data_IF_221214839080
#
_entry.id   IF_221214839080
#
_cell.length_a   1.000
_cell.length_b   1.000
_cell.length_c   1.000
_cell.angle_alpha   90.00
_cell.angle_beta   90.00
_cell.angle_gamma   90.00
#
_symmetry.space_group_name_H-M   'P 1'
#
loop_
_entity.id
_entity.type
_entity.pdbx_description
1 polymer ?
#
# COMPACT_ATOMS: atom_id res chain seq x y z
N UNK A 1 -26.88 34.01 16.86
CA UNK A 1 -25.36 33.32 16.98
C UNK A 1 -24.87 32.11 16.64
N UNK A 2 -24.37 31.27 15.78
CA UNK A 2 -24.59 29.86 15.29
C UNK A 2 -22.83 29.87 15.45
N UNK A 3 -22.73 29.22 16.81
CA UNK A 3 -21.04 28.52 16.79
C UNK A 3 -20.40 27.19 15.79
N UNK A 4 -19.93 28.32 15.33
CA UNK A 4 -18.76 27.38 13.76
C UNK A 4 -18.25 25.88 14.81
N UNK A 5 -18.53 24.85 14.66
CA UNK A 5 -17.62 23.57 14.67
C UNK A 5 -16.98 23.50 13.91
N UNK A 6 -15.77 23.56 14.50
CA UNK A 6 -14.53 23.26 14.42
C UNK A 6 -13.79 22.00 14.19
N UNK A 7 -13.87 21.46 12.84
CA UNK A 7 -13.92 20.21 12.42
C UNK A 7 -12.20 19.95 12.38
N UNK A 8 -11.76 19.61 13.75
CA UNK A 8 -10.23 19.29 13.87
C UNK A 8 -9.74 18.64 12.50
N UNK A 9 -8.98 19.29 12.19
CA UNK A 9 -7.80 18.60 11.06
C UNK A 9 -6.82 17.42 12.43
N UNK A 10 -6.95 16.27 11.91
CA UNK A 10 -6.17 15.37 12.40
C UNK A 10 -4.86 15.24 11.80
N UNK A 11 -4.00 15.92 12.68
CA UNK A 11 -2.26 16.91 12.05
C UNK A 11 -1.62 15.75 11.59
N UNK A 12 -1.34 15.84 10.60
CA UNK A 12 -0.24 14.62 9.36
C UNK A 12 0.73 14.00 10.48
N UNK A 13 1.03 14.86 11.56
CA UNK A 13 1.90 13.65 12.73
C UNK A 13 1.28 12.52 13.01
N UNK A 14 -0.38 12.40 13.23
CA UNK A 14 -0.63 11.62 14.05
C UNK A 14 -1.07 10.43 12.96
N UNK A 15 -0.44 10.90 11.43
CA UNK A 15 -1.00 9.62 10.21
C UNK A 15 -0.14 8.73 10.50
N UNK A 16 1.63 9.59 10.84
CA UNK A 16 3.05 8.83 10.73
C UNK A 16 3.04 8.42 11.90
N UNK A 17 2.47 8.68 13.12
CA UNK A 17 2.72 8.01 14.18
C UNK A 17 2.05 6.76 14.40
N UNK A 18 1.13 6.11 13.55
CA UNK A 18 0.33 4.94 13.60
C UNK A 18 1.02 3.86 12.13
N UNK A 19 1.82 3.87 12.00
CA UNK A 19 3.13 3.23 10.96
C UNK A 19 4.04 2.52 11.76
N UNK A 20 4.07 1.61 11.59
CA UNK A 20 5.30 0.57 11.70
C UNK A 20 6.04 0.69 12.95
N UNK A 21 7.84 1.14 13.29
CA UNK A 21 8.02 1.57 14.22
C UNK A 21 7.53 2.51 15.88
N UNK A 22 6.50 3.24 15.12
CA UNK A 22 5.81 3.96 15.99
C UNK A 22 4.47 3.49 16.60
N UNK A 23 4.44 2.56 16.05
CA UNK A 23 3.05 1.48 17.03
C UNK A 23 3.41 1.26 18.46
N UNK A 24 2.12 0.96 19.26
CA UNK A 24 2.48 0.18 20.51
C UNK A 24 2.87 -0.85 20.44
N UNK A 25 2.94 -1.25 22.01
CA UNK A 25 3.37 -2.73 21.50
C UNK A 25 2.38 -3.79 21.01
N UNK A 26 1.11 -4.04 21.88
CA UNK A 26 0.26 -4.46 21.30
C UNK A 26 0.07 -4.77 20.31
N UNK A 27 -0.26 -3.82 19.38
CA UNK A 27 -0.58 -3.46 18.05
C UNK A 27 0.55 -4.10 16.83
N UNK A 28 1.87 -3.87 17.58
CA UNK A 28 2.73 -4.11 16.65
C UNK A 28 3.10 -5.79 16.56
N UNK A 29 2.66 -6.46 18.39
CA UNK A 29 2.74 -7.67 18.38
C UNK A 29 1.28 -8.36 17.15
N UNK A 30 0.25 -7.70 17.29
CA UNK A 30 -0.94 -7.98 16.20
C UNK A 30 -0.17 -8.00 15.03
N UNK A 31 0.22 -7.30 14.66
CA UNK A 31 0.51 -7.26 13.41
C UNK A 31 1.64 -8.69 12.91
N UNK A 32 2.57 -8.59 13.67
CA UNK A 32 3.72 -9.72 13.71
C UNK A 32 2.66 -11.30 13.94
N UNK A 33 2.03 -11.20 14.71
CA UNK A 33 0.70 -12.74 14.58
C UNK A 33 0.41 -12.56 13.44
N UNK A 34 -0.66 -11.29 12.60
CA UNK A 34 -1.32 -11.48 11.47
C UNK A 34 -0.07 -11.80 10.03
N UNK A 35 1.17 -11.57 10.25
CA UNK A 35 2.01 -11.68 9.47
C UNK A 35 2.42 -13.20 9.48
N UNK A 36 2.33 -13.71 10.58
CA UNK A 36 2.63 -14.83 10.85
C UNK A 36 1.51 -16.46 10.38
N UNK A 37 0.41 -15.79 10.62
CA UNK A 37 -0.68 -16.54 10.21
C UNK A 37 -0.82 -16.49 8.77
N UNK A 38 -0.91 -15.59 8.20
CA UNK A 38 -0.52 -15.04 6.39
C UNK A 38 0.17 -16.01 5.83
N UNK A 39 1.50 -15.73 6.56
CA UNK A 39 2.82 -16.81 5.83
C UNK A 39 2.52 -18.11 5.77
N UNK A 40 1.87 -18.71 6.72
CA UNK A 40 1.01 -20.24 6.97
C UNK A 40 -0.18 -20.38 6.03
N UNK A 41 -0.69 -19.49 5.95
CA UNK A 41 -1.82 -19.63 5.11
C UNK A 41 -1.43 -19.69 3.38
N UNK A 42 0.17 -19.59 3.72
CA UNK A 42 0.37 -19.32 1.48
C UNK A 42 1.04 -20.18 1.56
N UNK A 43 1.58 -21.18 2.74
CA UNK A 43 2.90 -21.88 2.67
C UNK A 43 2.44 -23.62 1.75
N UNK A 44 0.81 -23.45 0.95
CA UNK A 44 0.60 -24.52 0.06
C UNK A 44 1.24 -24.92 -1.01
N UNK A 45 1.76 -23.68 -1.73
CA UNK A 45 2.09 -23.36 -3.39
C UNK A 45 3.73 -23.39 -3.28
N UNK A 46 4.39 -24.41 -3.72
CA UNK A 46 6.02 -24.39 -3.99
C UNK A 46 6.12 -23.89 -5.28
N UNK A 47 5.65 -22.27 -5.23
CA UNK A 47 6.38 -21.55 -6.09
C UNK A 47 7.26 -20.71 -5.86
N UNK A 48 8.00 -20.43 -7.08
CA UNK A 48 9.46 -19.67 -6.80
C UNK A 48 9.10 -17.85 -7.07
N UNK A 49 7.60 -18.17 -7.44
CA UNK A 49 6.74 -16.77 -7.75
C UNK A 49 6.04 -15.82 -6.53
N UNK A 50 6.55 -14.59 -6.11
CA UNK A 50 6.55 -13.77 -5.82
C UNK A 50 4.71 -13.59 -4.98
N UNK A 51 4.33 -13.56 -3.77
CA UNK A 51 2.90 -13.86 -3.35
C UNK A 51 2.02 -12.50 -3.39
N UNK A 52 0.88 -12.44 -3.97
CA UNK A 52 -0.01 -11.63 -3.95
C UNK A 52 -1.27 -11.27 -2.90
N UNK A 53 -0.84 -10.48 -2.16
CA UNK A 53 -2.07 -10.47 -0.86
C UNK A 53 -2.59 -8.98 -1.48
N UNK A 54 -4.19 -9.15 -1.54
CA UNK A 54 -5.30 -7.89 -1.36
C UNK A 54 -5.90 -7.82 -0.44
N UNK A 55 -6.29 -6.16 -0.06
CA UNK A 55 -6.82 -6.17 1.08
C UNK A 55 -7.72 -4.86 0.96
N UNK A 56 -8.92 -5.55 1.31
CA UNK A 56 -10.41 -5.11 0.88
C UNK A 56 -11.17 -4.93 2.41
N UNK A 57 -12.25 -3.69 2.01
CA UNK A 57 -13.52 -3.81 3.04
C UNK A 57 -14.42 -3.28 2.71
N UNK A 58 -15.63 -3.63 3.51
CA UNK A 58 -17.13 -3.22 2.52
C UNK A 58 -17.05 -1.38 2.64
N UNK A 59 -16.76 -1.00 3.53
CA UNK A 59 -16.87 0.50 3.72
C UNK A 59 -15.82 1.33 3.67
N UNK A 60 -15.93 2.92 3.33
CA UNK A 60 -14.96 3.32 3.31
C UNK A 60 -14.50 3.86 5.10
N UNK A 61 -12.97 3.84 5.05
CA UNK A 61 -12.54 4.61 6.54
C UNK A 61 -11.78 2.89 7.30
N UNK A 62 -12.61 1.90 7.23
CA UNK A 62 -11.98 0.64 7.82
C UNK A 62 -10.71 0.87 8.76
N UNK A 63 -10.07 1.51 7.53
CA UNK A 63 -8.23 1.11 7.86
C UNK A 63 -7.61 0.14 6.92
N UNK A 64 -7.91 -0.22 5.68
CA UNK A 64 -7.56 -0.67 4.61
C UNK A 64 -6.06 -0.17 4.13
N UNK A 65 -5.76 0.62 4.41
CA UNK A 65 -4.03 1.44 4.00
C UNK A 65 -3.57 1.03 4.79
N UNK A 66 -3.75 1.71 6.36
CA UNK A 66 -3.01 1.51 7.81
C UNK A 66 -2.61 -0.09 8.01
N UNK A 67 -3.81 -1.08 7.81
CA UNK A 67 -4.22 -2.34 8.04
C UNK A 67 -2.74 -2.74 6.84
N UNK A 68 -2.51 -2.30 5.25
CA UNK A 68 -1.79 -3.20 4.49
C UNK A 68 -0.71 -2.26 4.63
N UNK A 69 -0.06 -1.19 5.12
CA UNK A 69 1.09 -0.85 5.41
C UNK A 69 1.73 -1.15 6.67
N UNK A 70 1.07 -1.43 7.76
CA UNK A 70 1.75 -2.14 9.01
C UNK A 70 1.68 -3.57 8.94
N UNK A 71 0.96 -4.30 7.88
CA UNK A 71 1.15 -5.83 7.82
C UNK A 71 2.62 -5.57 7.22
N UNK A 72 2.72 -5.28 5.94
CA UNK A 72 3.79 -4.87 4.73
C UNK A 72 5.75 -4.33 5.74
N UNK A 73 5.36 -3.80 6.38
CA UNK A 73 5.95 -3.12 7.55
C UNK A 73 6.68 -4.28 8.46
N UNK A 74 5.55 -4.83 8.84
CA UNK A 74 6.13 -6.32 9.79
C UNK A 74 6.89 -7.42 8.76
N UNK A 75 6.56 -7.36 7.57
CA UNK A 75 7.09 -8.31 6.52
C UNK A 75 8.28 -8.05 6.30
N UNK A 76 8.76 -6.77 6.07
CA UNK A 76 9.59 -6.29 5.48
C UNK A 76 10.40 -6.12 6.85
N UNK A 77 10.19 -5.81 7.63
CA UNK A 77 10.94 -6.09 9.05
C UNK A 77 11.40 -7.32 9.28
N UNK A 78 10.83 -8.44 8.99
CA UNK A 78 11.26 -9.71 9.27
C UNK A 78 12.23 -10.41 7.89
N UNK A 79 12.75 -9.00 7.11
CA UNK A 79 13.34 -9.57 6.16
C UNK A 79 13.47 -9.35 4.57
N UNK A 80 11.81 -9.94 4.38
CA UNK A 80 10.96 -10.09 3.13
C UNK A 80 11.15 -8.80 2.40
N UNK A 81 11.70 -8.72 0.87
CA UNK A 81 11.11 -8.02 0.23
C UNK A 81 9.78 -7.50 -0.12
N UNK A 82 8.96 -6.60 -0.02
CA UNK A 82 7.89 -5.88 0.05
C UNK A 82 7.59 -5.17 -0.93
N UNK A 83 6.76 -5.33 -1.83
CA UNK A 83 5.89 -3.98 -3.04
C UNK A 83 4.86 -3.60 -2.25
N UNK A 84 3.82 -2.61 -1.57
CA UNK A 84 2.95 -2.42 -1.80
C UNK A 84 2.64 -1.22 -2.81
N UNK A 85 0.87 -2.03 -3.14
CA UNK A 85 0.75 -1.29 -4.69
C UNK A 85 -0.68 -0.51 -4.09
N UNK A 86 -0.83 0.59 -4.48
CA UNK A 86 -2.07 1.77 -3.93
C UNK A 86 -3.25 1.24 -5.23
N UNK A 87 -4.39 0.35 -4.84
CA UNK A 87 -4.95 0.07 -6.33
C UNK A 87 -6.27 1.62 -5.63
N UNK A 88 -6.45 1.99 -4.98
CA UNK A 88 -7.60 2.90 -4.24
C UNK A 88 -7.52 4.34 -5.45
N UNK A 89 -7.41 4.35 -6.28
CA UNK A 89 -7.07 5.15 -7.53
C UNK A 89 -8.09 6.26 -7.23
N UNK A 90 -9.06 6.20 -6.65
CA UNK A 90 -10.47 6.68 -6.27
C UNK A 90 -10.20 8.44 -5.17
N UNK A 91 -8.92 7.80 -4.19
CA UNK A 91 -9.19 8.41 -2.74
C UNK A 91 -7.73 8.17 -2.17
N UNK A 92 -6.81 8.23 -3.10
CA UNK A 92 -5.29 7.83 -2.73
C UNK A 92 -4.80 8.48 -1.97
N UNK A 93 -4.36 7.61 -0.49
CA UNK A 93 -3.65 8.28 0.88
C UNK A 93 -2.82 7.68 0.65
N UNK A 94 -1.81 6.91 -0.22
CA UNK A 94 -0.57 6.22 0.87
C UNK A 94 0.82 7.19 0.38
N UNK A 95 1.15 7.72 -0.74
CA UNK A 95 2.06 9.02 -1.20
C UNK A 95 1.92 10.14 -0.11
N UNK A 96 0.77 10.33 0.16
CA UNK A 96 1.07 11.63 0.96
C UNK A 96 0.95 10.96 2.68
N UNK A 97 0.69 9.60 2.82
CA UNK A 97 1.04 9.30 4.21
C UNK A 97 2.29 8.87 4.79
N UNK A 98 3.11 8.41 3.89
CA UNK A 98 4.65 8.03 4.06
C UNK A 98 5.52 9.66 3.53
N UNK A 99 4.87 10.61 3.16
CA UNK A 99 5.86 11.81 2.83
C UNK A 99 6.61 11.50 1.30
N UNK A 100 6.34 10.95 0.26
CA UNK A 100 6.66 10.41 -0.63
C UNK A 100 5.64 11.19 -1.84
N UNK A 101 6.53 11.00 -3.38
CA UNK A 101 5.91 11.84 -4.41
C UNK A 101 5.34 10.72 -5.02
N UNK A 102 3.72 11.26 -5.36
CA UNK A 102 2.41 10.38 -5.41
C UNK A 102 2.19 11.04 -7.21
N UNK A 103 2.56 11.81 -7.80
CA UNK A 103 2.82 12.76 -9.23
C UNK A 103 2.76 11.22 -10.50
N UNK A 104 3.76 10.68 -10.06
CA UNK A 104 3.65 9.06 -11.18
C UNK A 104 3.11 7.90 -10.16
N UNK A 105 2.67 7.15 -10.14
CA UNK A 105 1.74 6.00 -10.10
C UNK A 105 1.59 5.17 -10.92
N UNK A 106 0.62 3.67 -10.55
CA UNK A 106 0.07 2.96 -11.35
C UNK A 106 -0.64 3.60 -12.38
N UNK A 107 -1.72 4.60 -12.51
CA UNK A 107 -2.27 5.60 -13.00
C UNK A 107 -1.69 5.31 -14.57
N UNK A 108 -1.04 6.14 -14.37
CA UNK A 108 -0.11 6.45 -15.56
C UNK A 108 1.12 4.98 -16.27
N UNK A 109 1.35 3.66 -15.07
CA UNK A 109 1.86 3.14 -15.57
C UNK A 109 1.09 2.16 -16.18
N UNK A 110 -0.16 1.72 -16.12
CA UNK A 110 -1.24 1.30 -16.77
C UNK A 110 -1.81 1.97 -17.99
N UNK A 111 -1.52 3.37 -18.14
CA UNK A 111 -1.98 4.17 -19.50
C UNK A 111 -0.90 3.91 -20.48
N UNK A 112 0.07 3.40 -19.87
CA UNK A 112 1.93 2.55 -20.59
C UNK A 112 2.26 4.16 -20.82
N UNK A 113 2.47 5.38 -20.13
CA UNK A 113 3.00 6.67 -20.31
C UNK A 113 4.15 6.58 -19.28
N UNK A 114 4.35 5.48 -18.88
CA UNK A 114 6.14 5.62 -17.73
C UNK A 114 6.38 3.90 -17.82
N UNK A 115 7.61 3.40 -16.97
CA UNK A 115 8.09 2.41 -17.35
C UNK A 115 8.11 1.92 -15.39
N UNK A 116 8.32 1.04 -15.11
CA UNK A 116 7.91 0.39 -13.82
C UNK A 116 8.77 1.12 -12.75
N UNK A 117 10.04 0.63 -13.29
CA UNK A 117 11.31 1.75 -12.23
C UNK A 117 11.27 3.32 -12.07
N UNK A 118 10.33 3.99 -12.87
CA UNK A 118 9.65 5.40 -12.89
C UNK A 118 8.85 5.76 -11.40
N UNK A 119 8.18 4.72 -11.26
CA UNK A 119 7.20 4.61 -10.58
C UNK A 119 6.90 3.90 -9.22
N UNK A 120 7.93 2.99 -8.67
CA UNK A 120 7.79 2.24 -7.55
C UNK A 120 9.18 3.19 -6.71
N UNK A 121 8.69 3.57 -5.61
CA UNK A 121 9.47 4.41 -4.86
C UNK A 121 10.14 3.85 -2.94
N UNK A 122 10.73 4.01 -3.10
CA UNK A 122 11.19 3.63 -1.45
C UNK A 122 10.89 4.31 -1.09
N UNK A 123 10.67 4.08 0.52
CA UNK A 123 9.96 4.54 1.26
C UNK A 123 11.63 4.89 2.81
N UNK A 124 11.23 6.11 3.55
CA UNK A 124 11.86 5.81 4.90
C UNK A 124 11.83 4.96 5.73
N UNK A 125 10.77 3.69 5.26
CA UNK A 125 10.50 2.52 6.24
C UNK A 125 11.78 1.60 5.88
N UNK A 126 11.72 0.54 6.58
CA UNK A 126 12.56 -0.58 6.07
C UNK A 126 13.10 -0.55 4.71
N UNK A 127 14.39 -0.48 4.29
CA UNK A 127 15.09 -0.64 3.44
C UNK A 127 14.59 -1.60 1.79
N UNK A 128 13.51 -2.62 2.44
CA UNK A 128 13.34 -3.34 1.56
C UNK A 128 11.41 -3.38 1.25
N UNK A 129 10.94 -2.10 2.06
CA UNK A 129 9.69 -1.96 1.86
C UNK A 129 9.48 -0.85 0.48
N UNK A 130 8.51 -1.50 -0.45
CA UNK A 130 8.83 -0.30 -1.87
C UNK A 130 7.16 -0.09 -1.82
N UNK A 131 7.00 1.36 -2.20
CA UNK A 131 5.24 1.64 -2.82
C UNK A 131 5.66 1.85 -4.01
N UNK A 132 4.51 1.24 -5.03
CA UNK A 132 3.87 2.06 -6.34
C UNK A 132 2.57 3.03 -5.63
N UNK A 133 2.28 3.60 -5.64
CA UNK A 133 1.53 4.85 -5.52
C UNK A 133 0.39 4.90 -6.54
N UNK A 134 -0.93 5.58 -5.96
CA UNK A 134 -2.08 5.21 -7.58
C UNK A 134 -1.51 6.41 -8.17
N UNK A 135 -0.55 7.49 -8.10
CA UNK A 135 -0.79 8.36 -9.72
C UNK A 135 -2.06 9.15 -8.94
N UNK A 136 -1.52 10.02 -10.55
CA UNK A 136 -2.85 10.84 -10.65
C UNK A 136 -3.98 10.12 -10.81
N UNK A 137 -5.13 10.99 -10.14
CA UNK A 137 -6.82 10.13 -10.49
C UNK A 137 -7.47 9.95 -11.66
N UNK A 138 -7.24 8.80 -12.44
CA UNK A 138 -7.77 8.81 -13.87
C UNK A 138 -9.25 9.10 -14.14
N UNK A 139 -9.98 9.19 -15.26
CA UNK A 139 -11.22 9.38 -15.32
C UNK A 139 -11.83 7.74 -15.24
N UNK A 140 -11.09 6.76 -15.44
CA UNK A 140 -11.86 5.29 -15.21
C UNK A 140 -11.02 4.03 -14.95
N UNK A 141 -10.94 4.86 -13.54
CA UNK A 141 -9.97 3.66 -12.42
C UNK A 141 -10.36 2.05 -12.73
N UNK A 142 -11.79 2.10 -12.07
CA UNK A 142 -12.20 0.22 -12.64
C UNK A 142 -11.83 -0.38 -14.13
N UNK A 143 -11.73 0.34 -15.21
CA UNK A 143 -11.19 -0.13 -16.57
C UNK A 143 -9.76 -0.13 -16.53
N UNK A 144 -9.01 1.22 -15.85
CA UNK A 144 -7.38 0.15 -15.56
C UNK A 144 -7.18 -0.54 -14.99
N UNK A 145 -7.75 -0.87 -13.75
CA UNK A 145 -7.16 -2.09 -13.22
C UNK A 145 -7.81 -3.27 -13.63
N UNK A 146 -8.75 -3.36 -14.34
CA UNK A 146 -9.78 -4.43 -14.84
C UNK A 146 -8.63 -4.99 -16.09
N UNK A 147 -7.73 -3.95 -16.77
CA UNK A 147 -7.32 -3.79 -18.20
C UNK A 147 -5.94 -5.22 -18.28
N UNK A 148 -6.13 -5.76 -18.91
CA UNK A 148 -4.36 -6.70 -19.70
C UNK A 148 -3.38 -5.71 -19.45
N UNK A 149 -2.92 -4.57 -19.28
CA UNK A 149 -1.80 -3.98 -18.53
C UNK A 149 -1.98 -4.39 -17.40
N UNK A 150 -2.93 -4.40 -16.26
CA UNK A 150 -2.79 -4.72 -15.01
C UNK A 150 -2.39 -6.25 -14.74
N UNK A 151 -3.01 -6.80 -15.61
CA UNK A 151 -2.56 -8.61 -15.49
C UNK A 151 -0.81 -8.31 -15.73
N UNK A 152 -0.28 -7.92 -16.82
CA UNK A 152 1.03 -7.79 -17.28
C UNK A 152 1.77 -7.15 -16.69
N UNK A 153 1.44 -5.89 -15.67
CA UNK A 153 2.40 -5.34 -14.72
C UNK A 153 2.35 -6.58 -13.44
N UNK A 154 1.38 -7.06 -13.35
CA UNK A 154 1.24 -8.01 -12.04
C UNK A 154 2.24 -9.12 -12.92
N UNK A 155 1.79 -10.00 -13.31
CA UNK A 155 2.86 -11.20 -13.49
C UNK A 155 4.32 -10.48 -14.00
N UNK A 156 4.57 -9.09 -14.76
CA UNK A 156 6.65 -8.95 -13.71
C UNK A 156 6.49 -8.50 -12.78
N UNK A 157 5.77 -8.00 -11.86
CA UNK A 157 6.37 -7.07 -10.55
C UNK A 157 6.23 -9.08 -9.89
N UNK A 158 6.00 -10.31 -10.54
CA UNK A 158 5.50 -11.22 -9.39
C UNK A 158 6.80 -12.48 -9.57
N UNK A 159 7.53 -11.94 -10.59
CA UNK A 159 9.39 -12.62 -11.12
C UNK A 159 10.18 -11.63 -10.85
N UNK A 160 10.11 -10.12 -10.58
CA UNK A 160 11.33 -9.23 -10.08
C UNK A 160 11.23 -9.82 -9.21
#
# INVERSE_FOLDING_TARGET
MFGKNKKGNVSDSESVAMLGGHLNFAASEAYKLLRTNLMYALTGEETDECRVVGVTSSVRGEGKSTTTLNLAYSIAEAGQFVLVLECDMRLPTLAKRLGIDGSKGISILLAGLCNGSEVIKRTNLPQNLYVLPAGEIPPNPSELLGSDRMKVSLDVLRKD
#
